data_IF_439879868170
#
_entry.id   IF_439879868170
#
_cell.length_a   1.000
_cell.length_b   1.000
_cell.length_c   1.000
_cell.angle_alpha   90.00
_cell.angle_beta   90.00
_cell.angle_gamma   90.00
#
_symmetry.space_group_name_H-M   'P 1'
#
loop_
_entity.id
_entity.type
_entity.pdbx_description
1 polymer ?
#
# COMPACT_ATOMS: atom_id res chain seq x y z
N UNK A 1 55.40 -24.77 25.96
CA UNK A 1 54.51 -24.11 25.51
C UNK A 1 53.34 -25.76 25.63
N UNK A 2 52.22 -24.60 26.59
CA UNK A 2 51.15 -25.49 26.88
C UNK A 2 49.88 -25.40 25.96
N UNK A 3 49.66 -26.47 25.78
CA UNK A 3 48.26 -26.79 24.82
C UNK A 3 46.91 -26.34 25.79
N UNK A 4 46.59 -25.80 26.63
CA UNK A 4 45.84 -25.33 27.38
C UNK A 4 45.12 -23.78 27.31
N UNK A 5 45.68 -22.60 26.83
CA UNK A 5 44.96 -21.82 26.60
C UNK A 5 44.83 -21.76 25.06
N UNK A 6 44.25 -22.54 23.83
CA UNK A 6 43.81 -22.94 23.01
C UNK A 6 42.02 -23.20 22.87
N UNK A 7 41.91 -23.79 24.12
CA UNK A 7 40.62 -24.07 24.23
C UNK A 7 39.19 -22.93 25.02
N UNK A 8 39.97 -22.22 25.15
CA UNK A 8 39.00 -20.90 25.30
C UNK A 8 38.66 -19.75 24.50
N UNK A 9 39.70 -19.92 23.35
CA UNK A 9 39.42 -19.40 22.14
C UNK A 9 38.55 -19.32 21.54
N UNK A 10 38.36 -20.83 20.92
CA UNK A 10 37.03 -21.83 20.07
C UNK A 10 35.76 -21.59 20.45
N UNK A 11 35.86 -21.77 21.94
CA UNK A 11 34.27 -20.98 22.82
C UNK A 11 33.99 -19.69 22.28
N UNK A 12 35.03 -18.58 22.47
CA UNK A 12 34.13 -17.57 22.24
C UNK A 12 34.22 -17.22 20.36
N UNK A 13 34.80 -17.88 20.10
CA UNK A 13 34.38 -17.79 18.33
C UNK A 13 32.98 -18.49 17.98
N UNK A 14 32.55 -19.51 18.37
CA UNK A 14 31.10 -20.28 18.56
C UNK A 14 30.17 -19.29 19.00
N UNK A 15 29.80 -18.93 20.14
CA UNK A 15 28.80 -17.61 20.64
C UNK A 15 28.79 -16.56 19.86
N UNK A 16 30.05 -15.92 19.79
CA UNK A 16 29.52 -15.35 18.30
C UNK A 16 28.47 -15.43 17.21
N UNK A 17 29.10 -16.29 16.55
CA UNK A 17 28.56 -17.02 15.60
C UNK A 17 26.78 -17.11 15.31
N UNK A 18 26.31 -17.51 16.74
CA UNK A 18 24.94 -18.02 17.03
C UNK A 18 23.82 -16.38 17.26
N UNK A 19 24.98 -15.00 17.14
CA UNK A 19 23.99 -13.71 17.50
C UNK A 19 23.70 -13.68 16.13
N UNK A 20 24.36 -13.75 14.94
CA UNK A 20 23.77 -13.16 13.46
C UNK A 20 23.40 -13.95 12.45
N UNK A 21 22.55 -14.81 12.52
CA UNK A 21 22.08 -15.79 11.91
C UNK A 21 20.39 -15.03 12.32
N UNK A 22 20.13 -13.97 12.78
CA UNK A 22 18.69 -13.38 12.15
C UNK A 22 18.43 -13.23 10.81
N UNK A 23 18.52 -14.10 10.25
CA UNK A 23 18.17 -14.06 8.78
C UNK A 23 16.69 -13.52 8.82
N UNK A 24 16.83 -12.23 8.38
CA UNK A 24 16.08 -11.22 7.63
C UNK A 24 14.93 -12.22 6.64
N UNK A 25 13.81 -12.95 7.21
CA UNK A 25 13.39 -13.78 6.20
C UNK A 25 12.25 -12.33 5.55
N UNK A 26 12.75 -12.23 4.36
CA UNK A 26 12.44 -10.99 3.67
C UNK A 26 10.89 -11.64 3.37
N UNK A 27 9.97 -10.43 4.14
CA UNK A 27 8.54 -10.93 3.67
C UNK A 27 8.38 -11.25 2.45
N UNK A 28 7.54 -11.93 1.55
CA UNK A 28 7.31 -12.43 0.26
C UNK A 28 6.42 -11.25 -0.03
N UNK A 29 6.31 -10.56 -0.94
CA UNK A 29 6.04 -9.32 -1.39
C UNK A 29 4.52 -10.28 -2.10
N UNK A 30 3.36 -9.05 -1.75
CA UNK A 30 2.08 -9.46 -2.38
C UNK A 30 2.12 -9.50 -3.74
N UNK A 31 1.88 -10.61 -4.80
CA UNK A 31 1.91 -10.26 -5.96
C UNK A 31 0.53 -9.52 -6.67
N UNK A 32 0.67 -9.03 -7.62
CA UNK A 32 -0.73 -7.78 -7.77
C UNK A 32 -0.98 -8.33 -9.33
N UNK A 33 -1.99 -8.51 -9.79
CA UNK A 33 -2.29 -8.78 -11.09
C UNK A 33 -3.66 -8.33 -11.83
N UNK A 34 -3.64 -7.84 -12.61
CA UNK A 34 -4.96 -7.65 -13.47
C UNK A 34 -5.70 -8.35 -13.97
N UNK A 35 -6.39 -9.14 -14.04
CA UNK A 35 -7.44 -10.06 -14.66
C UNK A 35 -8.39 -9.77 -15.85
N UNK A 36 -8.08 -10.12 -17.22
CA UNK A 36 -8.75 -9.44 -17.84
C UNK A 36 -9.71 -10.62 -18.41
N UNK A 37 -11.00 -10.73 -18.30
CA UNK A 37 -12.11 -11.32 -19.18
C UNK A 37 -11.78 -11.57 -20.53
N UNK A 38 -12.31 -12.43 -21.25
CA UNK A 38 -12.10 -12.69 -22.68
C UNK A 38 -13.04 -11.30 -23.69
N UNK A 39 -13.73 -11.13 -23.05
CA UNK A 39 -14.94 -9.75 -23.37
C UNK A 39 -14.31 -8.51 -23.09
N UNK A 40 -13.41 -8.55 -22.46
CA UNK A 40 -12.86 -7.22 -21.49
C UNK A 40 -11.81 -6.51 -22.36
N UNK A 41 -11.75 -5.29 -22.74
CA UNK A 41 -10.68 -4.48 -23.38
C UNK A 41 -9.04 -4.73 -22.18
N UNK A 42 -8.00 -4.69 -23.46
CA UNK A 42 -6.69 -4.98 -22.37
C UNK A 42 -6.80 -3.75 -21.71
N UNK A 43 -6.17 -3.55 -20.07
CA UNK A 43 -5.96 -2.77 -20.02
C UNK A 43 -4.80 -1.42 -20.48
N UNK A 44 -5.18 -0.51 -20.55
CA UNK A 44 -4.60 0.45 -20.73
C UNK A 44 -2.98 0.93 -19.60
N UNK A 45 -2.15 1.20 -19.87
CA UNK A 45 -1.25 1.70 -18.84
C UNK A 45 -1.42 2.66 -17.67
N UNK A 46 -2.67 3.58 -18.31
CA UNK A 46 -2.93 4.33 -17.16
C UNK A 46 -4.06 3.98 -15.83
N UNK A 47 -4.37 2.52 -16.59
CA UNK A 47 -5.24 1.97 -15.45
C UNK A 47 -4.23 0.95 -14.59
N UNK A 48 -3.61 0.50 -15.15
CA UNK A 48 -2.06 -0.26 -14.54
C UNK A 48 -1.57 0.77 -13.10
N UNK A 49 -1.06 1.78 -14.13
CA UNK A 49 -0.69 2.74 -13.31
C UNK A 49 -1.43 3.23 -12.12
N UNK A 50 -3.09 3.55 -12.41
CA UNK A 50 -4.24 3.79 -11.22
C UNK A 50 -4.02 2.63 -10.27
N UNK A 51 -4.02 1.27 -10.02
CA UNK A 51 -3.77 -0.46 -9.92
C UNK A 51 -2.50 0.07 -9.08
N UNK A 52 -1.48 0.47 -9.09
CA UNK A 52 -0.51 0.72 -8.50
C UNK A 52 -0.53 1.75 -7.67
N UNK A 53 -0.83 2.72 -7.82
CA UNK A 53 -1.21 3.83 -7.10
C UNK A 53 -2.08 3.43 -6.20
N UNK A 54 -2.73 3.05 -5.95
CA UNK A 54 -4.43 2.10 -5.30
C UNK A 54 -3.50 1.11 -4.02
N UNK A 55 -2.72 0.49 -4.65
CA UNK A 55 -1.40 -0.16 -3.89
C UNK A 55 -0.74 0.34 -2.66
N UNK A 56 0.07 1.32 -3.47
CA UNK A 56 0.88 2.13 -2.53
C UNK A 56 0.12 2.68 -1.56
N UNK A 57 -1.09 3.37 -1.87
CA UNK A 57 -1.89 3.83 -0.66
C UNK A 57 -2.38 3.92 0.18
N UNK A 58 -2.73 2.25 -0.06
CA UNK A 58 -3.49 1.28 0.94
C UNK A 58 -2.18 0.40 1.85
N UNK A 59 -0.61 -0.02 0.87
CA UNK A 59 0.26 -0.19 1.70
C UNK A 59 1.22 1.47 3.05
N UNK A 60 0.31 2.36 2.37
CA UNK A 60 0.79 3.99 3.20
C UNK A 60 -0.45 3.94 4.53
N UNK A 61 -1.48 3.60 4.00
CA UNK A 61 -2.98 3.24 5.37
C UNK A 61 -2.45 2.22 6.27
N UNK A 62 -2.03 1.26 6.39
CA UNK A 62 -1.46 0.15 7.06
C UNK A 62 -0.04 0.33 7.62
N UNK A 63 0.68 1.03 7.37
CA UNK A 63 1.83 1.82 7.78
C UNK A 63 1.61 3.11 8.40
N UNK A 64 0.72 3.80 8.15
CA UNK A 64 0.42 4.94 8.72
C UNK A 64 -0.76 4.43 10.61
N UNK A 65 -1.50 3.44 10.07
CA UNK A 65 -2.95 3.18 11.29
C UNK A 65 -1.52 2.24 12.23
N UNK A 66 -0.55 1.25 11.53
CA UNK A 66 0.67 0.50 12.69
C UNK A 66 1.35 1.49 12.97
N UNK A 67 1.48 2.48 12.84
CA UNK A 67 2.67 4.08 13.80
C UNK A 67 1.27 4.48 14.79
N UNK A 68 0.42 5.04 14.43
CA UNK A 68 -0.79 5.66 15.18
C UNK A 68 -1.10 4.58 16.02
N UNK A 69 -0.68 3.53 15.98
CA UNK A 69 -1.55 2.44 17.32
C UNK A 69 0.07 2.31 18.34
N UNK A 70 1.22 2.62 17.87
CA UNK A 70 2.63 2.43 18.27
C UNK A 70 3.75 1.10 17.83
N UNK A 71 3.05 0.70 17.07
CA UNK A 71 3.75 -0.94 15.95
C UNK A 71 4.45 0.15 15.70
N UNK A 72 4.82 1.48 15.26
CA UNK A 72 6.11 1.78 13.92
C UNK A 72 5.28 1.93 12.69
N UNK A 73 6.17 2.43 11.81
CA UNK A 73 6.09 1.98 10.45
C UNK A 73 5.95 1.17 9.60
N UNK A 74 5.37 0.03 10.17
CA UNK A 74 4.61 -1.44 9.52
C UNK A 74 3.69 -1.18 8.65
N UNK A 75 4.34 -2.31 7.20
CA UNK A 75 3.39 -2.48 6.21
C UNK A 75 3.82 -3.46 5.89
N UNK A 76 3.12 -4.03 4.34
CA UNK A 76 3.52 -5.27 3.40
C UNK A 76 4.15 -4.59 2.74
N UNK A 77 5.41 -5.40 2.10
CA UNK A 77 5.54 -4.96 0.58
C UNK A 77 4.90 -5.90 -0.32
N UNK A 78 4.72 -5.24 -1.57
CA UNK A 78 4.09 -5.90 -2.78
C UNK A 78 5.05 -5.67 -3.90
N UNK A 79 4.73 -6.77 -5.46
CA UNK A 79 5.29 -6.49 -6.19
C UNK A 79 4.94 -5.34 -7.53
N UNK A 80 5.79 -4.16 -7.73
CA UNK A 80 5.01 -3.26 -8.49
C UNK A 80 5.05 -3.69 -10.24
N UNK A 81 5.29 -4.63 -10.72
CA UNK A 81 4.78 -5.04 -11.71
C UNK A 81 3.58 -5.75 -11.79
N UNK A 82 3.00 -5.28 -12.30
CA UNK A 82 1.20 -5.68 -12.16
C UNK A 82 1.09 -6.47 -13.50
N UNK A 83 1.11 -8.08 -12.94
CA UNK A 83 1.07 -9.17 -14.15
C UNK A 83 -0.71 -8.94 -15.02
N UNK A 84 -0.75 -8.99 -15.93
CA UNK A 84 -2.15 -9.07 -17.44
C UNK A 84 -2.17 -10.64 -17.28
N UNK A 85 -3.70 -11.53 -16.55
CA UNK A 85 -3.91 -13.11 -17.13
C UNK A 85 -5.19 -12.63 -17.77
N UNK A 86 -4.82 -13.39 -18.94
CA UNK A 86 -5.71 -13.48 -19.90
C UNK A 86 -6.94 -14.42 -19.22
N UNK A 87 -7.97 -13.75 -18.98
CA UNK A 87 -9.00 -15.13 -19.17
C UNK A 87 -9.63 -15.72 -20.05
N UNK A 88 -10.28 -16.65 -19.84
CA UNK A 88 -11.14 -17.59 -21.14
C UNK A 88 -12.51 -17.29 -21.20
N UNK A 89 -13.39 -16.70 -20.38
CA UNK A 89 -14.86 -16.61 -19.95
C UNK A 89 -15.17 -15.22 -20.34
N UNK A 90 -16.51 -15.10 -20.78
CA UNK A 90 -16.97 -13.61 -20.17
C UNK A 90 -16.68 -13.18 -18.87
N UNK A 91 -16.82 -11.37 -18.60
CA UNK A 91 -17.08 -11.28 -17.46
C UNK A 91 -17.93 -11.52 -16.32
N UNK A 92 -19.19 -11.67 -16.89
CA UNK A 92 -20.41 -12.22 -16.01
C UNK A 92 -19.99 -13.37 -15.44
N UNK A 93 -19.28 -14.63 -16.34
CA UNK A 93 -18.68 -15.86 -15.65
C UNK A 93 -17.78 -15.34 -14.25
N UNK A 94 -17.14 -15.02 -14.24
CA UNK A 94 -16.35 -14.50 -13.36
C UNK A 94 -17.11 -13.49 -11.84
N UNK A 95 -18.44 -13.09 -12.13
CA UNK A 95 -18.96 -11.95 -11.38
C UNK A 95 -19.98 -13.20 -10.59
N UNK A 96 -20.24 -14.13 -10.53
CA UNK A 96 -21.36 -15.23 -10.50
C UNK A 96 -20.83 -15.58 -8.61
N UNK A 97 -21.78 -15.77 -7.67
CA UNK A 97 -21.23 -15.57 -6.36
C UNK A 97 -20.50 -16.74 -5.33
N UNK A 98 -20.27 -17.83 -6.71
CA UNK A 98 -19.52 -18.74 -5.45
C UNK A 98 -18.34 -19.85 -6.64
N UNK A 99 -18.36 -19.24 -7.91
CA UNK A 99 -16.88 -19.78 -8.70
C UNK A 99 -16.01 -18.79 -9.17
N UNK A 100 -16.25 -17.26 -8.76
CA UNK A 100 -15.49 -16.06 -9.46
C UNK A 100 -14.11 -16.66 -8.84
N UNK A 101 -13.64 -17.11 -7.70
CA UNK A 101 -12.49 -16.94 -7.24
C UNK A 101 -11.75 -18.30 -8.03
N UNK A 102 -12.69 -19.20 -7.75
CA UNK A 102 -12.60 -21.05 -8.23
C UNK A 102 -11.81 -20.44 -9.61
N UNK A 103 -12.29 -20.05 -10.58
CA UNK A 103 -12.24 -19.98 -11.79
C UNK A 103 -11.18 -18.82 -12.65
N UNK A 104 -10.88 -17.47 -11.92
CA UNK A 104 -9.69 -17.25 -11.73
C UNK A 104 -8.65 -18.04 -11.38
N UNK A 105 -8.84 -18.29 -10.34
CA UNK A 105 -7.19 -19.45 -10.32
C UNK A 105 -7.57 -20.71 -10.40
N UNK A 106 -8.24 -21.07 -11.92
CA UNK A 106 -8.47 -22.53 -12.40
C UNK A 106 -7.78 -21.92 -14.08
N UNK A 107 -7.34 -20.82 -14.12
CA UNK A 107 -6.74 -20.23 -15.68
C UNK A 107 -5.85 -19.10 -14.88
N UNK A 108 -5.51 -19.01 -13.75
CA UNK A 108 -4.16 -18.80 -13.54
C UNK A 108 -2.70 -19.56 -12.84
N UNK A 109 -1.29 -19.80 -13.88
CA UNK A 109 -0.80 -20.44 -13.49
C UNK A 109 -0.04 -20.24 -12.32
N UNK A 110 -0.19 -18.94 -12.11
CA UNK A 110 0.87 -17.98 -10.98
C UNK A 110 -0.03 -18.28 -9.92
N UNK A 111 -0.90 -18.53 -9.90
CA UNK A 111 -2.05 -18.17 -8.80
C UNK A 111 -2.06 -19.79 -8.11
N UNK A 112 -0.98 -20.09 -6.72
CA UNK A 112 -1.06 -21.37 -6.47
C UNK A 112 -1.61 -21.84 -5.20
N UNK A 113 -2.08 -22.62 -5.10
CA UNK A 113 -2.62 -23.48 -3.75
C UNK A 113 -1.12 -23.44 -3.25
N UNK A 114 -1.02 -23.50 -1.58
CA UNK A 114 -0.19 -23.47 -1.16
C UNK A 114 0.62 -23.05 0.33
N UNK A 115 1.34 -23.25 1.15
CA UNK A 115 1.19 -23.25 2.39
C UNK A 115 2.73 -21.43 2.67
N UNK A 116 2.92 -21.50 1.18
CA UNK A 116 4.38 -20.33 1.29
C UNK A 116 3.79 -18.85 1.87
N UNK A 117 2.50 -19.09 2.22
CA UNK A 117 1.96 -17.40 2.50
C UNK A 117 2.28 -16.26 1.66
N UNK A 118 2.24 -16.50 0.69
CA UNK A 118 1.85 -15.79 -0.62
C UNK A 118 0.20 -15.08 -0.26
N UNK A 119 0.16 -13.66 -0.71
CA UNK A 119 -0.87 -13.13 -0.99
C UNK A 119 -0.92 -12.37 -2.21
N UNK A 120 -1.52 -13.06 -3.03
CA UNK A 120 -2.42 -12.67 -4.40
C UNK A 120 -3.43 -11.46 -4.92
N UNK A 121 -3.11 -10.30 -4.82
CA UNK A 121 -4.44 -9.51 -5.03
C UNK A 121 -4.94 -9.27 -6.66
N UNK A 122 -5.70 -9.46 -7.05
CA UNK A 122 -6.68 -10.04 -8.18
C UNK A 122 -7.52 -8.49 -8.81
N UNK A 123 -7.02 -7.64 -8.98
CA UNK A 123 -8.15 -6.66 -9.81
C UNK A 123 -8.77 -7.00 -11.29
N UNK A 124 -10.34 -7.38 -10.93
CA UNK A 124 -10.82 -8.45 -11.73
C UNK A 124 -11.32 -6.78 -13.42
N UNK A 125 -10.68 -6.78 -14.35
CA UNK A 125 -11.00 -6.04 -15.56
C UNK A 125 -12.76 -5.82 -16.19
N UNK A 126 -13.43 -4.73 -16.08
CA UNK A 126 -14.83 -4.54 -17.01
C UNK A 126 -15.48 -4.83 -15.97
N UNK A 127 -15.05 -4.95 -14.66
CA UNK A 127 -15.84 -4.44 -13.39
C UNK A 127 -16.22 -3.77 -12.60
N UNK A 128 -17.90 -3.15 -12.84
CA UNK A 128 -17.90 -2.07 -12.23
C UNK A 128 -18.51 -2.11 -10.83
N UNK A 129 -19.30 -3.21 -10.66
CA UNK A 129 -19.83 -4.06 -9.54
C UNK A 129 -19.35 -4.63 -8.47
N UNK A 130 -20.07 -4.75 -7.37
CA UNK A 130 -20.01 -5.68 -6.57
C UNK A 130 -19.18 -6.88 -6.73
N UNK A 131 -18.06 -7.88 -6.99
CA UNK A 131 -17.86 -9.30 -7.31
C UNK A 131 -18.48 -10.29 -6.01
N UNK A 132 -19.16 -10.77 -6.60
CA UNK A 132 -19.57 -11.96 -5.31
C UNK A 132 -20.81 -11.01 -4.31
N UNK A 133 -21.49 -9.81 -5.17
CA UNK A 133 -21.96 -9.28 -4.03
C UNK A 133 -21.44 -8.41 -3.17
N UNK A 134 -20.48 -8.30 -2.94
CA UNK A 134 -19.45 -7.99 -2.10
C UNK A 134 -18.34 -6.63 -2.64
N UNK A 135 -17.76 -6.22 -1.94
CA UNK A 135 -16.74 -4.92 -2.90
C UNK A 135 -15.58 -5.31 -3.11
N UNK A 136 -15.15 -6.49 -2.59
CA UNK A 136 -14.07 -7.45 -3.22
C UNK A 136 -14.33 -9.11 -2.47
N UNK A 137 -13.20 -9.95 -1.99
CA UNK A 137 -13.63 -11.21 -1.54
C UNK A 137 -12.15 -11.56 -1.38
N UNK A 138 -11.78 -11.98 -0.36
CA UNK A 138 -10.46 -12.65 0.26
C UNK A 138 -10.46 -13.99 0.08
N UNK A 139 -10.19 -15.30 -0.29
CA UNK A 139 -10.27 -16.36 0.16
C UNK A 139 -8.69 -17.44 0.11
N UNK A 140 -8.28 -18.08 1.49
CA UNK A 140 -7.59 -18.70 1.72
C UNK A 140 -7.16 -19.75 0.69
N UNK A 141 -6.39 -19.61 -0.22
CA UNK A 141 -5.71 -21.11 -0.91
C UNK A 141 -4.89 -22.37 -0.46
N UNK A 142 -5.55 -22.99 0.47
CA UNK A 142 -4.58 -24.03 1.43
C UNK A 142 -5.88 -25.18 1.26
N UNK A 143 -5.74 -26.14 1.93
CA UNK A 143 -6.31 -27.58 1.56
C UNK A 143 -7.04 -27.74 2.64
N UNK A 144 -6.63 -27.28 3.97
CA UNK A 144 -7.17 -27.14 5.47
C UNK A 144 -8.29 -26.50 6.45
N UNK A 145 -8.44 -27.32 7.41
CA UNK A 145 -9.03 -26.48 8.59
C UNK A 145 -9.35 -25.26 9.29
N UNK A 146 -10.09 -24.33 8.99
CA UNK A 146 -9.38 -22.93 9.17
C UNK A 146 -8.57 -22.67 10.76
N UNK A 147 -8.81 -23.74 11.59
CA UNK A 147 -8.46 -24.06 12.86
C UNK A 147 -6.80 -23.63 12.79
N UNK A 148 -6.24 -25.15 11.74
CA UNK A 148 -4.99 -25.72 12.02
C UNK A 148 -3.70 -24.78 11.40
N UNK A 149 -3.98 -23.82 10.48
CA UNK A 149 -2.73 -22.80 9.63
C UNK A 149 -2.32 -21.55 9.69
N UNK A 150 -0.75 -21.79 10.13
CA UNK A 150 -0.72 -19.84 10.47
C UNK A 150 0.26 -19.44 9.22
N UNK A 151 -0.29 -20.52 7.99
CA UNK A 151 0.69 -20.22 7.00
C UNK A 151 -0.24 -20.59 5.87
N UNK A 152 -1.04 -19.82 5.16
CA UNK A 152 -1.31 -20.23 3.90
C UNK A 152 -1.52 -18.62 3.05
N UNK A 153 -1.78 -19.56 1.33
CA UNK A 153 -1.65 -18.75 0.42
C UNK A 153 -2.98 -18.01 0.37
N UNK A 154 -2.82 -16.41 0.47
CA UNK A 154 -4.55 -16.15 0.06
C UNK A 154 -4.63 -15.66 -1.13
N UNK A 155 -6.11 -15.27 -1.46
CA UNK A 155 -5.98 -14.18 -2.93
C UNK A 155 -7.31 -13.59 -2.69
N UNK A 156 -7.09 -12.63 -2.94
CA UNK A 156 -7.86 -11.25 -2.73
C UNK A 156 -8.33 -11.05 -3.81
N UNK A 157 -9.79 -10.60 -4.40
CA UNK A 157 -10.48 -10.50 -5.88
C UNK A 157 -10.94 -9.01 -5.98
N UNK A 158 -10.54 -8.01 -5.90
CA UNK A 158 -11.44 -6.66 -6.23
C UNK A 158 -11.60 -6.29 -7.38
N UNK A 159 -12.57 -5.20 -7.70
CA UNK A 159 -13.42 -4.65 -8.99
C UNK A 159 -12.21 -3.55 -9.59
N UNK A 160 -11.98 -3.78 -10.16
CA UNK A 160 -10.74 -2.61 -10.76
C UNK A 160 -11.67 -1.63 -11.09
N UNK A 161 -12.65 -1.40 -11.89
CA UNK A 161 -13.31 0.34 -12.34
C UNK A 161 -14.57 0.26 -10.77
N UNK A 162 -14.57 0.09 -9.87
CA UNK A 162 -15.01 0.72 -8.57
C UNK A 162 -14.24 1.91 -7.91
N UNK A 163 -13.77 3.01 -8.97
CA UNK A 163 -13.40 3.87 -8.35
C UNK A 163 -13.68 4.80 -6.84
N UNK A 164 -15.16 4.76 -6.39
CA UNK A 164 -15.34 5.40 -5.38
C UNK A 164 -15.02 4.65 -3.90
N UNK A 165 -14.85 3.42 -4.52
CA UNK A 165 -14.53 2.23 -3.29
C UNK A 165 -13.53 1.15 -3.19
N UNK A 166 -12.64 1.60 -4.17
CA UNK A 166 -11.49 1.01 -4.32
C UNK A 166 -10.11 1.14 -3.18
N UNK A 167 -10.17 2.07 -2.68
CA UNK A 167 -9.20 2.11 -2.26
C UNK A 167 -9.59 1.59 -0.68
N UNK A 168 -10.65 1.87 0.07
CA UNK A 168 -11.14 1.37 1.34
C UNK A 168 -11.50 -0.24 0.65
N UNK A 169 -12.02 -0.33 -0.31
CA UNK A 169 -12.22 -2.19 -0.41
C UNK A 169 -11.09 -2.90 -0.62
N UNK A 170 -10.21 -2.05 -1.35
CA UNK A 170 -8.77 -2.80 -1.24
C UNK A 170 -7.88 -3.44 -0.06
N UNK A 171 -8.00 -2.15 0.81
CA UNK A 171 -7.66 -2.06 2.24
C UNK A 171 -8.42 -3.52 2.76
N UNK A 172 -9.82 -3.58 3.02
CA UNK A 172 -10.66 -4.43 3.12
C UNK A 172 -10.38 -5.54 3.71
N UNK A 173 -10.35 -6.20 2.38
CA UNK A 173 -9.93 -7.30 1.64
C UNK A 173 -8.19 -8.17 1.84
N UNK A 174 -7.70 -7.17 1.66
CA UNK A 174 -6.34 -7.48 1.94
C UNK A 174 -6.36 -7.56 3.39
N UNK A 175 -6.96 -6.76 4.47
CA UNK A 175 -6.93 -7.01 5.98
C UNK A 175 -7.56 -8.90 6.14
N UNK A 176 -8.28 -9.10 5.50
CA UNK A 176 -8.89 -10.12 5.30
C UNK A 176 -8.03 -11.29 5.16
N UNK A 177 -6.89 -11.02 3.94
CA UNK A 177 -5.54 -11.62 3.66
C UNK A 177 -4.48 -12.20 4.91
N UNK A 178 -4.83 -10.67 5.63
CA UNK A 178 -3.69 -10.68 6.74
C UNK A 178 -4.37 -11.51 8.26
N UNK A 179 -5.78 -12.76 8.43
CA UNK A 179 -6.63 -12.94 9.14
C UNK A 179 -7.28 -11.91 9.90
N UNK A 180 -7.55 -10.80 9.43
CA UNK A 180 -8.93 -9.74 10.33
C UNK A 180 -9.78 -10.33 9.86
N UNK A 181 -10.94 -10.18 10.95
CA UNK A 181 -12.36 -10.56 10.74
C UNK A 181 -12.80 -9.24 10.66
N UNK A 182 -14.19 -9.69 10.03
CA UNK A 182 -15.22 -8.32 10.33
C UNK A 182 -15.74 -8.06 11.47
N UNK A 183 -15.66 -6.63 11.97
CA UNK A 183 -15.93 -6.19 13.29
C UNK A 183 -17.66 -5.68 13.56
N UNK A 184 -18.31 -5.50 14.71
CA UNK A 184 -19.11 -5.09 14.94
C UNK A 184 -19.12 -3.04 15.01
N UNK A 185 -17.86 -2.88 15.31
CA UNK A 185 -17.84 -1.83 15.29
C UNK A 185 -17.56 -0.93 13.75
N UNK A 186 -18.82 -0.29 13.84
CA UNK A 186 -18.63 0.27 12.60
C UNK A 186 -17.77 1.35 12.51
N UNK A 187 -17.23 2.27 13.73
CA UNK A 187 -16.89 3.66 14.00
C UNK A 187 -15.70 3.27 14.78
N UNK A 188 -13.81 4.12 14.62
CA UNK A 188 -13.08 4.39 15.12
C UNK A 188 -12.92 5.91 15.45
N UNK A 189 -13.43 6.22 17.37
CA UNK A 189 -13.63 8.05 16.91
C UNK A 189 -14.93 8.75 16.08
N UNK A 190 -13.60 9.42 15.01
CA UNK A 190 -14.67 9.86 13.93
C UNK A 190 -14.37 9.52 12.20
N UNK A 191 -13.72 7.91 12.53
CA UNK A 191 -13.54 7.88 11.40
C UNK A 191 -13.98 6.28 11.14
N UNK A 192 -14.42 5.67 9.88
CA UNK A 192 -14.78 4.80 9.70
C UNK A 192 -13.66 3.57 9.75
N UNK A 193 -14.85 2.09 11.08
CA UNK A 193 -13.54 0.91 10.87
C UNK A 193 -13.78 0.13 9.73
N UNK A 194 -12.17 0.07 9.36
CA UNK A 194 -12.19 -0.83 7.96
C UNK A 194 -12.16 -2.04 7.71
N UNK A 195 -12.00 -2.78 9.13
CA UNK A 195 -13.07 -3.84 8.82
C UNK A 195 -14.51 -4.15 9.01
N UNK A 196 -14.85 -3.06 9.29
CA UNK A 196 -16.81 -2.95 9.35
C UNK A 196 -17.63 -3.37 8.40
N UNK A 197 -18.25 -4.41 8.25
CA UNK A 197 -19.09 -4.82 7.10
C UNK A 197 -20.62 -4.58 8.01
N UNK A 198 -21.10 -3.59 6.38
CA UNK A 198 -21.13 -3.62 5.41
C UNK A 198 -20.41 -2.09 5.48
N UNK A 199 -20.08 -2.03 4.25
CA UNK A 199 -19.50 -0.36 4.03
C UNK A 199 -20.79 -0.03 3.30
N UNK A 200 -21.13 1.60 4.13
CA UNK A 200 -21.92 2.05 3.38
C UNK A 200 -22.30 2.61 2.35
N UNK A 201 -21.84 2.01 0.97
CA UNK A 201 -22.16 2.15 -0.51
C UNK A 201 -23.10 4.05 -0.89
N UNK A 202 -22.69 4.98 -0.84
CA UNK A 202 -22.98 5.98 -1.19
C UNK A 202 -22.68 6.34 -2.64
N UNK A 203 -23.53 6.06 -3.63
CA UNK A 203 -23.71 6.13 -5.29
C UNK A 203 -22.63 7.70 -5.29
N UNK A 204 -22.23 8.11 -5.97
CA UNK A 204 -21.21 9.16 -6.19
C UNK A 204 -20.33 9.96 -5.35
N UNK A 205 -19.89 9.28 -4.30
CA UNK A 205 -19.18 9.75 -3.09
C UNK A 205 -17.93 8.74 -3.10
N UNK A 206 -16.57 9.60 -3.26
CA UNK A 206 -15.55 8.81 -3.54
C UNK A 206 -15.15 8.95 -2.28
N UNK A 207 -14.91 8.08 -1.36
CA UNK A 207 -13.99 7.50 -0.02
C UNK A 207 -12.75 7.67 -0.35
N UNK A 208 -11.90 8.23 0.31
CA UNK A 208 -10.53 8.05 1.01
C UNK A 208 -10.15 7.28 2.04
N UNK A 209 -8.90 6.53 1.88
CA UNK A 209 -8.47 5.77 3.15
C UNK A 209 -8.58 6.95 4.76
N UNK A 210 -8.24 7.78 4.27
CA UNK A 210 -8.30 8.89 5.52
C UNK A 210 -9.80 9.26 6.28
N UNK A 211 -10.79 8.51 5.80
CA UNK A 211 -11.85 8.34 6.50
C UNK A 211 -12.05 7.07 7.40
N UNK A 212 -10.99 6.46 7.00
CA UNK A 212 -11.12 4.98 7.85
C UNK A 212 -9.81 4.62 8.82
N UNK A 213 -10.16 3.57 9.39
CA UNK A 213 -9.15 3.15 10.61
C UNK A 213 -8.81 1.80 11.08
N UNK A 214 -7.78 1.42 10.93
CA UNK A 214 -7.72 -0.13 12.32
C UNK A 214 -7.94 0.03 13.29
N UNK A 215 -8.88 -0.94 13.86
CA UNK A 215 -9.24 -0.76 15.33
C UNK A 215 -7.68 -1.11 15.93
N UNK A 216 -7.25 -0.83 17.62
CA UNK A 216 -6.36 -1.33 17.93
C UNK A 216 -6.32 -2.96 18.56
N UNK A 217 -6.99 -3.60 17.95
CA UNK A 217 -7.26 -4.95 18.14
C UNK A 217 -6.75 -5.44 16.72
N UNK A 218 -7.07 -4.83 16.00
CA UNK A 218 -6.77 -5.54 14.55
C UNK A 218 -5.46 -4.76 14.05
N UNK A 219 -4.67 -3.79 14.75
CA UNK A 219 -3.50 -3.33 14.77
C UNK A 219 -2.37 -4.32 15.32
N UNK A 220 -3.10 -4.85 16.79
CA UNK A 220 -2.71 -6.04 17.60
C UNK A 220 -1.91 -7.20 16.57
N UNK A 221 -3.15 -7.59 15.79
CA UNK A 221 -3.56 -9.11 15.34
C UNK A 221 -2.77 -9.15 14.09
N UNK A 222 -2.39 -8.24 13.50
CA UNK A 222 -0.84 -7.23 12.31
C UNK A 222 0.48 -7.64 12.77
N UNK A 223 0.32 -7.28 14.12
CA UNK A 223 1.77 -6.88 14.70
C UNK A 223 2.00 -7.98 14.96
N UNK A 224 0.90 -8.86 15.84
CA UNK A 224 1.22 -10.11 16.50
C UNK A 224 1.72 -11.31 14.99
N UNK A 225 0.77 -11.09 14.02
CA UNK A 225 1.11 -12.11 12.62
C UNK A 225 2.22 -12.05 12.20
N UNK A 226 3.55 -11.25 12.69
CA UNK A 226 4.59 -10.89 11.88
C UNK A 226 4.66 -11.00 9.99
N UNK A 227 2.92 -10.35 10.04
CA UNK A 227 3.40 -10.78 8.15
C UNK A 227 3.50 -8.69 8.08
N UNK A 228 3.39 -8.11 8.69
CA UNK A 228 3.79 -6.47 8.61
C UNK A 228 5.51 -6.09 8.82
N UNK A 229 6.11 -5.77 7.82
CA UNK A 229 7.68 -5.80 8.61
C UNK A 229 7.38 -4.13 8.59
N UNK A 230 8.29 -3.86 9.52
CA UNK A 230 9.16 -2.38 9.53
C UNK A 230 9.64 -2.12 8.01
N UNK A 231 9.00 -1.61 7.04
CA UNK A 231 9.87 -1.57 5.95
C UNK A 231 10.45 -0.38 6.36
N UNK A 232 12.08 -0.93 6.29
CA UNK A 232 13.08 0.36 6.15
C UNK A 232 12.62 1.37 5.31
N UNK A 233 11.92 2.67 6.01
CA UNK A 233 12.06 3.72 5.23
C UNK A 233 13.30 3.68 4.89
N UNK A 234 13.56 3.87 3.04
CA UNK A 234 15.03 3.70 2.58
C UNK A 234 14.95 5.00 3.34
N UNK A 235 16.39 5.39 4.19
CA UNK A 235 16.21 6.85 4.14
C UNK A 235 16.81 7.32 2.60
N UNK A 236 15.49 7.68 2.47
CA UNK A 236 15.43 8.56 1.26
C UNK A 236 16.60 9.90 1.61
N UNK A 237 17.61 9.44 1.77
CA UNK A 237 18.68 10.42 2.21
C UNK A 237 17.89 11.69 1.91
N UNK A 238 17.34 12.48 3.01
CA UNK A 238 16.45 13.28 3.13
C UNK A 238 16.65 14.31 1.37
N UNK A 239 15.60 13.82 0.47
CA UNK A 239 15.90 14.27 -0.40
C UNK A 239 15.71 16.11 -0.45
N UNK A 240 16.85 16.55 -1.21
CA UNK A 240 16.93 17.82 -0.60
C UNK A 240 16.37 18.15 -2.39
N UNK A 241 15.22 18.78 -1.80
CA UNK A 241 14.56 19.75 -3.14
C UNK A 241 15.12 21.47 -3.28
N UNK A 242 15.93 21.45 -2.52
CA UNK A 242 16.50 22.70 -2.74
C UNK A 242 17.90 22.98 -3.76
N UNK A 243 17.69 23.12 -5.09
CA UNK A 243 18.65 22.76 -5.94
C UNK A 243 19.40 23.72 -6.13
N UNK A 244 18.79 24.81 -6.18
CA UNK A 244 20.11 26.41 -5.90
C UNK A 244 20.65 26.14 -4.69
N UNK A 245 20.41 25.53 -3.59
CA UNK A 245 21.07 25.82 -2.20
C UNK A 245 20.63 27.37 -2.00
N UNK A 246 19.45 27.86 -2.02
CA UNK A 246 19.63 29.21 -1.34
C UNK A 246 19.05 29.01 0.14
N UNK A 247 18.47 27.91 0.74
CA UNK A 247 18.12 27.37 1.86
C UNK A 247 16.65 27.49 1.95
N UNK A 248 15.54 27.44 0.50
CA UNK A 248 14.52 27.21 0.89
C UNK A 248 14.42 26.10 -0.40
N UNK A 249 12.75 25.94 -0.07
CA UNK A 249 12.78 24.84 -1.23
C UNK A 249 11.16 25.23 -2.16
N UNK A 250 11.12 25.91 -2.92
CA UNK A 250 10.01 26.78 -4.10
C UNK A 250 9.81 26.23 -5.13
N UNK A 251 9.13 27.44 -5.72
CA UNK A 251 8.51 27.70 -7.03
C UNK A 251 9.67 27.80 -8.13
N UNK A 252 11.25 28.40 -7.76
CA UNK A 252 12.36 28.75 -8.38
C UNK A 252 13.30 27.01 -8.42
N UNK A 253 13.27 26.43 -7.80
CA UNK A 253 13.94 25.00 -7.63
C UNK A 253 12.98 24.00 -8.94
N UNK A 254 11.46 23.78 -8.96
CA UNK A 254 10.87 23.40 -9.97
C UNK A 254 11.23 23.85 -11.02
N UNK A 255 11.48 25.42 -11.24
CA UNK A 255 11.86 25.42 -13.02
C UNK A 255 12.72 24.61 -13.23
N UNK A 256 13.75 24.79 -12.06
CA UNK A 256 15.42 24.84 -12.69
C UNK A 256 15.21 23.45 -12.41
N UNK A 257 14.37 22.45 -12.04
CA UNK A 257 14.37 20.93 -12.37
C UNK A 257 14.03 20.47 -13.59
N UNK A 258 12.71 21.23 -14.17
CA UNK A 258 12.01 21.11 -14.96
C UNK A 258 12.65 21.91 -16.64
N UNK A 259 13.79 23.20 -16.21
CA UNK A 259 14.26 23.67 -16.89
C UNK A 259 15.75 22.36 -17.85
N UNK A 260 15.90 21.53 -16.58
CA UNK A 260 16.76 20.15 -16.72
C UNK A 260 16.70 19.03 -17.48
N UNK A 261 15.32 19.33 -17.78
CA UNK A 261 14.63 18.10 -18.47
C UNK A 261 14.85 18.06 -19.83
N UNK A 262 15.06 19.74 -20.68
CA UNK A 262 14.85 20.02 -21.72
C UNK A 262 15.95 20.51 -22.25
N UNK A 263 17.16 20.93 -21.41
CA UNK A 263 18.31 21.60 -21.31
C UNK A 263 19.37 21.40 -20.22
N UNK A 264 20.75 21.42 -20.60
CA UNK A 264 21.97 21.28 -19.52
C UNK A 264 21.72 22.62 -18.56
N UNK A 265 21.51 21.90 -17.14
CA UNK A 265 21.82 23.38 -16.51
C UNK A 265 23.04 23.25 -15.29
N UNK A 266 23.53 24.31 -14.71
CA UNK A 266 24.68 24.60 -13.94
C UNK A 266 24.40 23.58 -12.48
N UNK A 267 22.86 23.32 -12.29
CA UNK A 267 22.61 22.25 -11.33
C UNK A 267 22.31 21.03 -11.48
N UNK A 268 22.54 20.02 -10.34
CA UNK A 268 22.10 18.73 -10.20
C UNK A 268 20.43 19.18 -10.20
N UNK A 269 19.92 17.81 -11.59
CA UNK A 269 18.55 18.21 -11.49
C UNK A 269 18.03 16.90 -11.35
N UNK A 270 18.72 15.64 -11.13
CA UNK A 270 18.52 14.41 -11.03
C UNK A 270 18.05 14.04 -9.36
N UNK A 271 16.84 14.23 -9.10
CA UNK A 271 16.90 14.58 -7.59
C UNK A 271 16.71 13.24 -7.20
N UNK A 272 16.21 12.37 -7.88
CA UNK A 272 16.52 10.70 -7.20
C UNK A 272 17.28 9.61 -7.12
N UNK A 273 18.39 10.18 -7.80
CA UNK A 273 19.40 9.57 -8.50
C UNK A 273 19.50 8.71 -9.00
N UNK A 274 18.35 8.29 -10.06
CA UNK A 274 18.31 7.67 -10.78
C UNK A 274 19.27 7.48 -12.31
N UNK A 275 20.02 8.45 -12.50
CA UNK A 275 21.11 9.21 -13.57
C UNK A 275 20.22 9.82 -14.49
N UNK A 276 18.82 10.17 -14.91
CA UNK A 276 18.27 10.99 -15.67
C UNK A 276 17.35 12.39 -15.22
N UNK A 277 17.62 13.19 -15.63
CA UNK A 277 16.73 14.48 -14.57
C UNK A 277 15.40 14.06 -15.83
N UNK A 278 13.69 13.68 -15.28
CA UNK A 278 12.85 13.81 -16.62
C UNK A 278 11.40 14.15 -15.17
N UNK A 279 10.43 13.72 -16.02
CA UNK A 279 9.47 14.53 -14.84
C UNK A 279 8.93 14.05 -13.28
N UNK A 280 9.32 12.86 -13.25
CA UNK A 280 9.66 12.20 -11.67
C UNK A 280 10.49 13.63 -10.91
N UNK A 281 11.28 14.08 -11.20
CA UNK A 281 12.69 14.95 -10.25
C UNK A 281 11.77 16.14 -10.35
N UNK A 282 10.73 16.94 -11.14
CA UNK A 282 9.88 17.73 -11.16
C UNK A 282 8.91 17.40 -10.26
N UNK A 283 7.95 16.50 -10.23
CA UNK A 283 6.93 15.79 -9.30
C UNK A 283 7.72 16.03 -7.44
N UNK A 284 8.79 15.50 -7.41
CA UNK A 284 9.21 14.95 -6.31
C UNK A 284 9.74 16.79 -5.74
N UNK A 285 10.26 17.93 -6.78
CA UNK A 285 10.32 18.73 -5.44
C UNK A 285 9.47 19.71 -5.58
N UNK A 286 8.04 19.67 -6.59
CA UNK A 286 6.59 20.16 -6.52
C UNK A 286 6.37 19.81 -5.36
N UNK A 287 6.31 18.50 -4.71
CA UNK A 287 5.89 17.90 -3.32
C UNK A 287 6.80 18.53 -2.22
N UNK A 288 7.73 18.79 -2.72
CA UNK A 288 8.63 19.55 -1.03
C UNK A 288 8.52 20.92 -1.47
N UNK A 289 8.25 21.45 -2.65
CA UNK A 289 7.97 23.12 -2.30
C UNK A 289 6.15 23.30 -1.82
N UNK A 290 5.04 22.21 -1.69
CA UNK A 290 4.30 22.14 -1.37
C UNK A 290 4.05 22.02 0.12
N UNK A 291 4.91 21.07 0.73
CA UNK A 291 5.22 21.29 1.98
C UNK A 291 5.85 22.19 2.68
N UNK A 292 7.03 23.36 2.25
CA UNK A 292 7.39 23.88 2.67
C UNK A 292 6.20 24.90 2.39
N UNK A 293 5.25 25.35 1.76
CA UNK A 293 4.42 26.07 1.53
C UNK A 293 3.50 26.01 2.87
N UNK A 294 3.21 24.92 3.02
CA UNK A 294 1.98 24.18 4.20
C UNK A 294 2.66 24.86 5.58
N UNK A 295 4.24 24.32 5.81
CA UNK A 295 4.62 24.40 7.09
C UNK A 295 4.78 26.03 7.22
N UNK A 296 5.45 26.49 5.87
CA UNK A 296 5.49 28.60 5.86
C UNK A 296 4.16 29.11 6.52
N UNK A 297 2.90 28.28 6.01
CA UNK A 297 1.58 29.03 5.72
C UNK A 297 1.55 29.48 7.66
N UNK A 298 1.30 30.75 7.82
CA UNK A 298 0.89 31.63 8.92
C UNK A 298 0.06 30.58 9.54
N UNK A 299 0.00 29.41 10.76
CA UNK A 299 -0.87 28.47 11.22
C UNK A 299 -2.14 29.51 11.49
N UNK A 300 -3.12 29.43 10.73
CA UNK A 300 -4.34 30.10 10.55
C UNK A 300 -4.93 30.51 11.92
N UNK A 301 -4.74 31.11 13.14
CA UNK A 301 -5.26 31.48 13.96
C UNK A 301 -6.89 30.82 13.81
N UNK A 302 -7.21 30.19 13.85
CA UNK A 302 -8.47 30.03 14.12
C UNK A 302 -9.67 31.39 13.98
N UNK A 303 -9.63 31.57 12.97
CA UNK A 303 -10.60 32.64 12.62
C UNK A 303 -12.18 31.68 12.69
N UNK A 304 -12.57 32.17 13.92
CA UNK A 304 -14.21 31.79 13.81
C UNK A 304 -15.19 32.48 12.86
N UNK A 305 -14.82 32.09 11.38
CA UNK A 305 -16.36 32.32 10.59
C UNK A 305 -17.66 32.18 11.11
N UNK A 306 -17.89 33.09 11.84
CA UNK A 306 -18.91 33.55 12.18
C UNK A 306 -19.85 33.87 10.92
N UNK A 307 -20.67 32.97 10.28
CA UNK A 307 -21.69 33.02 9.14
C UNK A 307 -22.22 34.19 9.55
N UNK A 308 -22.29 35.62 8.68
CA UNK A 308 -23.03 36.08 8.52
C UNK A 308 -22.40 37.50 8.74
N UNK A 309 -21.73 38.20 7.21
CA UNK A 309 -20.98 39.33 7.24
C UNK A 309 -21.07 40.59 7.77
N UNK A 310 -20.88 41.51 8.85
CA UNK A 310 -20.73 42.42 8.58
C UNK A 310 -19.58 43.15 9.67
N UNK A 311 -18.59 43.54 8.99
CA UNK A 311 -17.56 44.32 9.04
C UNK A 311 -18.26 45.91 9.59
N UNK A 312 -18.14 45.99 10.79
CA UNK A 312 -18.60 47.50 11.67
C UNK A 312 -17.40 48.41 11.76
N UNK A 313 -16.93 49.63 11.18
CA UNK A 313 -15.55 50.06 11.82
C UNK A 313 -15.77 50.66 12.91
N UNK A 314 -15.82 50.14 13.91
CA UNK A 314 -14.53 51.83 14.76
C UNK A 314 -13.50 50.63 15.72
#
# INVERSE_FOLDING_TARGET
>A
MRVREFKNLFLFVSIFFVCFLSFVQAELPIEVFYFKPSDVEAPTQDELDSIHEVMVAVQDFFASEMDRHGFGLKTFAFNPDIEVIEGKDELNEYRQHITSHRKIRQESDSIQWGLENRIYVVFLGGASHLVDGALGLSQALCAVHPDQLVYCNNMVVVSAEMRELILPGTAHEIGHAFGLRHTHQRFIGNRGDVMSAPFGFFPGVVRTLEEFALSFADATALNEGGRLSVQEKNEVSEIDGDVDNDGDVDLDDVKIVKSGTQNSTPYDTDINDDGVTDENDVAIVKLKAVEAIIAAAPHKRKVKLTTWGRLKER
#
